data_IF_745150213195
#
_entry.id   IF_745150213195
#
_cell.length_a   1.000
_cell.length_b   1.000
_cell.length_c   1.000
_cell.angle_alpha   90.00
_cell.angle_beta   90.00
_cell.angle_gamma   90.00
#
_symmetry.space_group_name_H-M   'P 1'
#
loop_
_entity.id
_entity.type
_entity.pdbx_description
1 polymer ?
#
# COMPACT_ATOMS: atom_id res chain seq x y z
N UNK A 1 -30.09 -38.18 4.11
CA UNK A 1 -29.58 -37.47 4.31
C UNK A 1 -27.91 -37.88 4.42
N UNK A 2 -27.26 -37.65 2.69
CA UNK A 2 -25.96 -37.92 2.79
C UNK A 2 -25.42 -36.89 3.35
N UNK A 3 -24.43 -37.22 4.74
CA UNK A 3 -22.71 -36.58 4.83
C UNK A 3 -22.06 -36.13 3.82
N UNK A 4 -22.39 -34.81 3.17
CA UNK A 4 -20.92 -34.16 2.16
C UNK A 4 -19.99 -34.40 2.92
N UNK A 5 -19.11 -35.28 3.08
CA UNK A 5 -17.86 -34.78 3.72
C UNK A 5 -17.03 -33.50 2.73
N UNK A 6 -16.38 -32.83 3.85
CA UNK A 6 -15.68 -31.64 2.78
C UNK A 6 -14.25 -32.58 2.92
N UNK A 7 -13.85 -32.85 1.37
CA UNK A 7 -12.29 -33.12 1.29
C UNK A 7 -11.27 -31.56 1.19
N UNK A 8 -11.03 -31.38 2.64
CA UNK A 8 -9.86 -30.45 3.16
C UNK A 8 -8.81 -30.92 3.09
N UNK A 9 -7.94 -30.38 1.60
CA UNK A 9 -6.81 -31.41 1.71
C UNK A 9 -5.38 -30.76 2.51
N UNK A 10 -5.80 -29.15 2.84
CA UNK A 10 -4.79 -28.67 3.75
C UNK A 10 -5.19 -27.31 3.93
N UNK A 11 -5.52 -27.32 5.28
CA UNK A 11 -5.62 -25.82 6.02
C UNK A 11 -4.42 -24.71 5.88
N UNK A 12 -3.18 -25.69 6.18
CA UNK A 12 -1.91 -24.59 5.95
C UNK A 12 -1.33 -23.94 4.90
N UNK A 13 -2.15 -24.88 3.83
CA UNK A 13 -2.05 -24.16 2.38
C UNK A 13 -2.89 -22.83 2.40
N UNK A 14 -4.06 -22.36 3.32
CA UNK A 14 -4.90 -21.64 2.95
C UNK A 14 -3.87 -20.43 3.79
N UNK A 15 -3.44 -20.24 5.09
CA UNK A 15 -2.77 -19.53 6.01
C UNK A 15 -1.53 -19.47 5.21
N UNK A 16 -0.65 -20.19 4.42
CA UNK A 16 0.36 -20.05 3.31
C UNK A 16 0.18 -18.38 2.58
N UNK A 17 -0.77 -18.85 2.35
CA UNK A 17 -1.71 -18.27 0.92
C UNK A 17 -1.98 -16.91 1.55
N UNK A 18 -2.45 -16.68 2.66
CA UNK A 18 -3.01 -15.35 3.53
C UNK A 18 -1.62 -14.46 3.50
N UNK A 19 -0.33 -15.09 4.30
CA UNK A 19 0.80 -14.70 4.27
C UNK A 19 1.10 -14.05 3.29
N UNK A 20 1.41 -15.06 2.22
CA UNK A 20 1.85 -14.18 0.74
C UNK A 20 1.11 -13.29 0.08
N UNK A 21 -0.18 -12.86 0.16
CA UNK A 21 -1.54 -12.20 0.23
C UNK A 21 -1.05 -10.70 0.88
N UNK A 22 -0.59 -10.87 1.99
CA UNK A 22 -0.17 -9.54 2.36
C UNK A 22 1.29 -9.35 2.42
N UNK A 23 2.33 -10.19 1.63
CA UNK A 23 3.30 -9.40 1.37
C UNK A 23 3.42 -9.36 0.04
N UNK A 24 2.18 -9.39 -0.51
CA UNK A 24 1.83 -9.07 -2.23
C UNK A 24 1.44 -7.59 -2.00
N UNK A 25 0.64 -7.52 -1.30
CA UNK A 25 -0.54 -6.04 -0.72
C UNK A 25 0.32 -5.14 -0.37
N UNK A 26 1.52 -5.18 0.70
CA UNK A 26 2.45 -4.25 1.18
C UNK A 26 3.66 -3.86 -0.08
N UNK A 27 3.73 -4.82 -0.76
CA UNK A 27 4.48 -4.37 -1.50
C UNK A 27 4.06 -4.10 -3.45
N UNK A 28 2.52 -4.18 -3.25
CA UNK A 28 2.21 -3.65 -3.94
C UNK A 28 1.88 -2.05 -3.80
N UNK A 29 1.89 -1.99 -2.85
CA UNK A 29 1.30 -0.31 -2.16
C UNK A 29 2.36 0.42 -2.14
N UNK A 30 3.26 -0.04 -1.68
CA UNK A 30 4.88 0.51 -1.81
C UNK A 30 5.34 0.75 -3.55
N UNK A 31 5.13 0.20 -4.09
CA UNK A 31 5.52 0.12 -5.71
C UNK A 31 4.49 1.21 -6.27
N UNK A 32 3.07 0.81 -6.19
CA UNK A 32 2.47 1.88 -7.08
C UNK A 32 2.58 3.66 -5.90
N UNK A 33 2.69 3.77 -4.62
CA UNK A 33 3.43 4.90 -4.37
C UNK A 33 4.53 5.63 -4.75
N UNK A 34 5.48 4.91 -5.03
CA UNK A 34 7.08 5.04 -5.21
C UNK A 34 6.66 5.68 -6.79
N UNK A 35 6.12 4.80 -7.20
CA UNK A 35 6.11 5.51 -9.01
C UNK A 35 4.77 6.62 -8.97
N UNK A 36 4.26 6.68 -8.67
CA UNK A 36 3.63 8.00 -8.14
C UNK A 36 4.13 9.48 -8.25
N UNK A 37 5.30 9.16 -6.79
CA UNK A 37 5.70 10.16 -6.28
C UNK A 37 6.85 10.35 -7.26
N UNK A 38 7.40 9.73 -7.73
CA UNK A 38 8.42 9.82 -9.18
C UNK A 38 8.24 11.17 -9.56
N UNK A 39 6.52 10.11 -10.52
CA UNK A 39 6.10 10.92 -11.69
C UNK A 39 5.65 12.60 -10.87
N UNK A 40 5.38 12.44 -10.03
CA UNK A 40 5.13 14.11 -8.94
C UNK A 40 6.25 14.72 -9.09
N UNK A 41 6.96 14.06 -8.78
CA UNK A 41 8.37 14.79 -8.19
C UNK A 41 8.96 15.29 -9.51
N UNK A 42 8.80 14.52 -11.09
CA UNK A 42 9.70 14.63 -12.59
C UNK A 42 8.60 15.94 -12.10
N UNK A 43 7.39 15.81 -12.72
CA UNK A 43 6.56 17.05 -12.89
C UNK A 43 6.98 18.26 -12.30
N UNK A 44 6.77 18.55 -11.30
CA UNK A 44 7.53 19.61 -10.39
C UNK A 44 8.73 20.29 -10.70
N UNK A 45 9.70 19.19 -10.97
CA UNK A 45 10.73 19.54 -11.19
C UNK A 45 11.14 20.03 -12.73
N UNK A 46 10.38 19.96 -13.64
CA UNK A 46 10.26 20.10 -14.76
C UNK A 46 9.79 21.79 -15.32
N UNK A 47 8.47 21.59 -14.10
CA UNK A 47 7.79 23.07 -14.05
C UNK A 47 8.31 24.04 -13.18
N UNK A 48 8.61 23.87 -12.25
CA UNK A 48 9.12 24.71 -11.39
C UNK A 48 10.57 25.28 -11.07
N UNK A 49 11.93 24.18 -11.69
CA UNK A 49 13.01 24.52 -11.42
C UNK A 49 13.16 24.36 -13.14
N UNK A 50 13.64 24.00 -14.36
CA UNK A 50 13.43 23.23 -15.29
C UNK A 50 13.35 24.46 -16.34
N UNK A 51 11.78 24.93 -16.38
CA UNK A 51 11.34 25.74 -17.10
C UNK A 51 11.79 27.89 -16.76
N UNK A 52 11.45 27.65 -15.52
CA UNK A 52 12.01 28.50 -14.68
C UNK A 52 13.73 28.87 -15.44
N UNK A 53 14.71 28.17 -15.13
CA UNK A 53 16.13 28.14 -15.32
C UNK A 53 16.32 28.57 -16.57
N UNK A 54 15.87 27.71 -17.69
CA UNK A 54 15.74 27.94 -19.47
C UNK A 54 15.41 29.21 -19.72
N UNK A 55 14.30 29.65 -19.04
CA UNK A 55 14.06 31.34 -19.29
C UNK A 55 14.88 32.42 -18.42
N UNK A 56 15.62 31.97 -17.56
CA UNK A 56 16.56 32.86 -17.23
C UNK A 56 18.18 32.75 -18.25
N UNK A 57 18.30 31.43 -18.24
CA UNK A 57 19.36 31.53 -19.33
C UNK A 57 18.94 32.03 -20.55
N UNK A 58 18.63 31.56 -20.91
CA UNK A 58 17.66 32.42 -22.37
C UNK A 58 18.15 34.22 -22.06
N UNK A 59 17.31 34.79 -21.50
CA UNK A 59 17.49 36.33 -20.95
C UNK A 59 18.89 36.69 -20.37
N UNK A 60 20.18 36.01 -20.04
CA UNK A 60 21.44 36.18 -19.60
C UNK A 60 22.06 35.65 -21.43
N UNK A 61 21.92 34.72 -22.21
CA UNK A 61 22.49 34.86 -23.30
C UNK A 61 22.28 35.70 -24.36
N UNK A 62 20.74 35.93 -24.30
CA UNK A 62 20.19 37.51 -25.27
C UNK A 62 20.78 38.76 -24.62
N UNK A 63 21.50 38.62 -23.80
CA UNK A 63 22.34 39.91 -23.21
C UNK A 63 23.65 39.61 -23.73
N UNK A 64 23.81 38.39 -23.82
CA UNK A 64 25.41 38.18 -24.11
C UNK A 64 25.60 38.43 -25.75
N UNK A 65 24.25 37.94 -26.50
CA UNK A 65 24.65 38.48 -28.21
C UNK A 65 24.16 39.67 -28.18
N UNK A 66 23.99 40.61 -27.49
CA UNK A 66 23.51 41.74 -27.55
C UNK A 66 24.61 42.84 -27.53
N UNK A 67 25.36 42.14 -26.57
CA UNK A 67 27.24 42.73 -25.86
C UNK A 67 27.69 42.69 -26.95
N UNK A 68 27.99 41.03 -27.30
CA UNK A 68 28.78 41.14 -28.44
C UNK A 68 28.56 41.87 -30.16
N UNK A 69 27.14 41.96 -30.59
CA UNK A 69 26.90 42.98 -31.16
C UNK A 69 27.72 43.71 -31.49
N UNK A 70 27.35 44.44 -30.02
CA UNK A 70 27.93 46.40 -29.45
C UNK A 70 29.35 46.18 -29.80
N UNK A 71 30.03 45.12 -29.09
CA UNK A 71 31.72 44.75 -29.31
C UNK A 71 32.05 44.95 -30.99
N UNK A 72 30.83 44.01 -31.68
CA UNK A 72 31.54 44.17 -33.41
C UNK A 72 31.22 45.65 -33.96
N UNK A 73 30.30 46.00 -33.66
CA UNK A 73 30.36 47.14 -34.28
C UNK A 73 31.18 48.22 -33.99
N UNK A 74 31.40 48.51 -32.55
CA UNK A 74 32.04 49.03 -31.92
C UNK A 74 33.93 48.85 -32.67
N UNK A 75 34.45 48.03 -32.88
CA UNK A 75 35.73 47.59 -33.92
C UNK A 75 35.36 47.76 -35.46
N UNK A 76 34.17 47.55 -35.62
CA UNK A 76 33.70 48.06 -37.20
C UNK A 76 34.02 49.74 -37.48
N UNK A 77 33.59 49.94 -36.53
CA UNK A 77 33.63 51.54 -36.59
C UNK A 77 34.90 52.47 -36.07
N UNK A 78 35.49 51.85 -35.68
CA UNK A 78 36.85 51.97 -35.03
C UNK A 78 37.71 51.93 -36.00
N UNK A 79 38.67 53.10 -36.96
CA UNK A 79 39.21 53.24 -37.79
C UNK A 79 40.29 52.81 -37.18
N UNK A 80 41.44 52.03 -37.57
CA UNK A 80 42.72 51.91 -37.49
C UNK A 80 43.63 53.22 -37.92
N UNK A 81 44.83 53.44 -36.73
CA UNK A 81 45.45 54.43 -36.84
C UNK A 81 46.31 55.08 -37.74
N UNK A 82 46.46 53.75 -38.64
CA UNK A 82 47.56 53.83 -39.66
C UNK A 82 46.93 52.80 -41.19
N UNK A 83 45.89 53.63 -41.70
CA UNK A 83 45.26 53.06 -42.73
C UNK A 83 45.14 51.43 -43.28
N UNK A 84 45.00 50.63 -42.26
CA UNK A 84 44.25 49.28 -41.96
C UNK A 84 43.23 48.92 -41.96
N UNK A 85 42.21 48.31 -42.16
CA UNK A 85 41.11 47.96 -41.57
C UNK A 85 41.27 46.68 -40.53
N UNK A 86 40.89 47.60 -39.14
CA UNK A 86 40.81 46.04 -37.67
C UNK A 86 40.52 44.97 -37.78
N UNK A 87 40.78 43.79 -37.77
CA UNK A 87 40.48 42.77 -37.95
C UNK A 87 39.35 42.97 -37.25
N UNK A 88 37.97 42.10 -37.67
CA UNK A 88 36.89 41.61 -36.90
C UNK A 88 36.59 40.52 -37.13
N UNK A 89 37.22 39.48 -36.97
CA UNK A 89 37.17 37.98 -36.73
C UNK A 89 36.79 37.32 -35.77
N UNK A 90 37.35 37.95 -34.98
CA UNK A 90 37.37 37.02 -33.59
C UNK A 90 35.88 38.10 -32.81
N UNK A 91 35.30 39.06 -32.45
CA UNK A 91 33.72 39.43 -32.80
C UNK A 91 33.19 39.01 -33.17
N UNK A 92 33.48 38.48 -34.76
CA UNK A 92 32.52 37.82 -35.62
C UNK A 92 32.16 36.48 -34.64
N UNK A 93 33.43 35.61 -34.50
CA UNK A 93 33.29 34.19 -34.07
C UNK A 93 32.62 34.02 -32.69
N UNK A 94 33.28 35.26 -32.03
CA UNK A 94 32.23 35.36 -30.28
C UNK A 94 30.56 35.78 -30.62
N UNK A 95 29.87 36.45 -31.72
CA UNK A 95 28.66 36.72 -31.82
C UNK A 95 28.45 35.40 -32.33
N UNK A 96 28.89 34.69 -33.29
CA UNK A 96 28.78 33.29 -33.32
C UNK A 96 28.29 32.34 -32.68
N UNK A 97 29.18 32.37 -31.74
CA UNK A 97 29.10 31.45 -30.55
C UNK A 97 28.46 32.04 -29.82
N UNK A 98 27.71 32.96 -29.13
CA UNK A 98 26.78 33.72 -28.16
C UNK A 98 25.00 33.18 -29.18
N UNK A 99 24.96 33.48 -30.33
CA UNK A 99 24.21 32.85 -31.21
C UNK A 99 23.60 31.61 -30.87
N UNK A 100 25.03 30.56 -30.90
CA UNK A 100 24.56 29.00 -30.92
C UNK A 100 24.14 28.37 -29.63
N UNK A 101 24.90 29.52 -28.38
CA UNK A 101 24.12 29.08 -27.36
C UNK A 101 22.99 29.72 -27.04
N UNK A 102 22.07 30.65 -27.37
CA UNK A 102 21.19 31.19 -27.35
C UNK A 102 19.94 30.25 -27.80
N UNK A 103 20.71 29.92 -28.98
CA UNK A 103 19.47 29.02 -29.69
C UNK A 103 19.35 27.36 -29.00
N UNK A 104 20.74 27.05 -28.56
CA UNK A 104 21.12 25.69 -27.71
C UNK A 104 19.87 25.77 -26.60
N UNK A 105 19.53 27.64 -26.14
CA UNK A 105 19.05 27.53 -24.59
C UNK A 105 17.42 27.42 -24.64
N UNK A 106 16.92 27.68 -25.93
CA UNK A 106 15.97 28.40 -26.66
C UNK A 106 15.01 26.85 -27.07
N UNK A 107 16.27 25.79 -28.09
CA UNK A 107 15.84 24.28 -28.23
C UNK A 107 15.59 23.39 -26.98
N UNK A 108 16.08 23.61 -25.47
CA UNK A 108 16.30 23.24 -24.52
C UNK A 108 14.80 23.71 -23.76
N UNK A 109 14.71 25.08 -23.50
CA UNK A 109 13.28 25.47 -23.36
C UNK A 109 12.50 25.01 -23.94
N UNK A 110 12.51 24.38 -25.28
CA UNK A 110 10.86 24.12 -25.97
C UNK A 110 11.01 22.50 -25.59
N UNK A 111 12.29 22.17 -25.61
CA UNK A 111 12.16 20.53 -24.75
C UNK A 111 11.62 20.10 -23.92
N UNK A 112 11.97 20.92 -22.82
CA UNK A 112 11.39 20.79 -21.29
C UNK A 112 9.93 20.88 -21.31
N UNK A 113 9.67 21.76 -22.09
CA UNK A 113 8.09 22.48 -22.41
C UNK A 113 6.75 21.04 -23.19
N UNK A 114 7.72 20.41 -24.34
CA UNK A 114 7.48 19.29 -24.37
C UNK A 114 7.47 18.21 -23.98
N UNK A 115 8.12 17.99 -22.98
CA UNK A 115 8.28 16.83 -22.11
C UNK A 115 7.79 16.82 -20.87
N UNK A 116 7.28 18.38 -20.49
CA UNK A 116 6.38 18.47 -19.43
C UNK A 116 4.78 18.01 -19.74
N UNK A 117 4.54 18.37 -20.72
CA UNK A 117 3.27 18.27 -21.25
C UNK A 117 3.01 16.70 -21.81
N UNK A 118 4.14 15.98 -22.16
CA UNK A 118 4.58 14.71 -22.28
C UNK A 118 4.04 14.26 -20.55
N UNK A 119 5.18 13.95 -20.23
CA UNK A 119 4.49 13.74 -18.75
C UNK A 119 3.65 13.99 -18.06
N UNK A 120 2.66 14.86 -18.28
CA UNK A 120 1.57 15.46 -17.26
C UNK A 120 0.52 14.40 -17.99
N UNK A 121 0.40 14.10 -19.43
CA UNK A 121 -0.57 13.24 -19.97
C UNK A 121 -0.25 11.79 -19.48
N UNK A 122 1.09 11.01 -19.50
CA UNK A 122 1.82 10.02 -19.15
C UNK A 122 1.22 9.43 -17.20
N UNK A 123 1.32 11.18 -17.07
CA UNK A 123 1.05 10.80 -15.59
C UNK A 123 -0.40 10.61 -15.30
N UNK A 124 -1.49 10.94 -15.67
CA UNK A 124 -2.94 10.81 -16.01
C UNK A 124 -2.98 9.53 -16.30
N UNK A 125 -2.33 8.85 -16.87
CA UNK A 125 -2.54 7.76 -18.26
C UNK A 125 -2.38 6.53 -16.86
N UNK A 126 -1.05 6.68 -15.72
CA UNK A 126 -0.32 5.83 -15.01
C UNK A 126 -1.59 6.11 -14.05
N UNK A 127 -2.07 7.11 -13.69
CA UNK A 127 -3.08 7.33 -12.63
C UNK A 127 -4.10 6.18 -12.75
N UNK A 128 -4.87 6.59 -14.55
CA UNK A 128 -6.19 6.33 -14.56
C UNK A 128 -5.90 4.32 -14.63
N UNK A 129 -4.76 3.80 -15.47
CA UNK A 129 -4.17 2.54 -15.47
C UNK A 129 -3.98 1.90 -14.16
N UNK A 130 -3.32 2.57 -13.26
CA UNK A 130 -3.24 2.05 -11.97
C UNK A 130 -4.28 2.15 -10.82
N UNK A 131 -5.20 2.96 -11.22
CA UNK A 131 -6.40 3.04 -10.43
C UNK A 131 -7.47 1.48 -9.56
N UNK A 132 -7.42 0.87 -10.69
CA UNK A 132 -7.87 -0.38 -10.41
C UNK A 132 -7.08 -1.18 -9.63
N UNK A 133 -5.99 -1.43 -9.28
CA UNK A 133 -5.18 -2.24 -8.68
C UNK A 133 -4.66 -1.31 -7.44
N UNK A 134 -4.98 -0.21 -7.86
CA UNK A 134 -4.93 0.20 -5.99
C UNK A 134 -6.28 0.18 -5.31
N UNK A 135 -7.43 0.21 -6.18
CA UNK A 135 -8.59 -0.09 -5.17
C UNK A 135 -8.71 -1.71 -4.51
N UNK A 136 -8.14 -2.80 -5.43
CA UNK A 136 -7.58 -4.00 -5.44
C UNK A 136 -6.70 -4.48 -4.16
N UNK A 137 -5.63 -3.62 -3.97
CA UNK A 137 -4.77 -3.93 -2.98
C UNK A 137 -5.20 -3.24 -1.51
N UNK A 138 -5.73 -1.95 -1.62
CA UNK A 138 -6.63 -1.15 -0.99
C UNK A 138 -7.96 -2.14 0.37
N UNK A 139 -8.43 -2.22 -0.44
CA UNK A 139 -9.99 -2.73 -0.27
C UNK A 139 -10.12 -3.95 -0.30
N UNK A 140 -9.64 -4.35 -1.63
CA UNK A 140 -10.26 -6.22 -1.79
C UNK A 140 -9.76 -7.25 -1.82
N UNK A 141 -8.16 -6.95 -1.61
CA UNK A 141 -7.57 -7.89 -0.85
C UNK A 141 -7.60 -8.28 0.79
N UNK A 142 -7.63 -7.14 1.16
CA UNK A 142 -7.44 -6.83 2.66
C UNK A 142 -8.73 -7.66 2.94
N UNK A 143 -9.74 -7.68 2.68
CA UNK A 143 -11.42 -8.08 2.15
C UNK A 143 -11.35 -9.63 2.32
N UNK A 144 -10.21 -10.11 1.31
CA UNK A 144 -10.53 -11.72 1.04
C UNK A 144 -9.15 -11.97 2.08
N UNK A 145 -8.42 -11.65 2.46
CA UNK A 145 -7.38 -11.84 3.48
C UNK A 145 -8.06 -12.41 4.77
N UNK A 146 -9.16 -11.43 4.97
CA UNK A 146 -10.43 -11.75 6.63
C UNK A 146 -11.45 -12.81 5.89
N UNK A 147 -12.28 -12.92 4.89
CA UNK A 147 -12.68 -14.79 4.64
C UNK A 147 -11.92 -15.35 4.62
N UNK A 148 -10.27 -15.38 4.22
CA UNK A 148 -9.53 -16.68 4.09
C UNK A 148 -9.21 -16.97 6.09
N UNK A 149 -9.06 -16.28 6.44
CA UNK A 149 -8.55 -16.27 8.08
C UNK A 149 -9.96 -16.98 8.82
N UNK A 150 -11.56 -16.39 8.55
CA UNK A 150 -12.57 -16.50 8.55
C UNK A 150 -12.71 -18.41 8.00
N UNK A 151 -12.51 -18.63 7.46
CA UNK A 151 -12.39 -19.93 6.58
C UNK A 151 -11.64 -21.31 7.55
N UNK A 152 -10.48 -20.34 7.64
CA UNK A 152 -9.35 -20.98 8.28
C UNK A 152 -10.10 -21.55 9.83
N UNK A 153 -10.15 -20.54 10.50
CA UNK A 153 -11.07 -20.78 11.76
C UNK A 153 -12.40 -21.67 12.40
N UNK A 154 -12.85 -21.82 10.80
CA UNK A 154 -14.16 -22.43 10.44
C UNK A 154 -13.66 -24.31 10.14
N UNK A 155 -12.22 -24.53 9.91
CA UNK A 155 -12.15 -25.76 9.63
C UNK A 155 -11.28 -26.33 10.63
N UNK A 156 -10.78 -25.56 11.04
CA UNK A 156 -9.92 -25.77 12.39
C UNK A 156 -10.76 -26.13 14.02
N UNK A 157 -12.46 -25.44 13.79
CA UNK A 157 -13.18 -25.65 14.69
C UNK A 157 -13.98 -26.88 14.25
N UNK A 158 -14.38 -27.11 12.95
CA UNK A 158 -14.61 -28.48 12.49
C UNK A 158 -14.07 -29.61 13.21
N UNK A 159 -12.59 -29.58 13.08
CA UNK A 159 -11.47 -30.55 13.45
C UNK A 159 -11.66 -30.95 15.18
N UNK A 160 -11.76 -29.73 15.46
CA UNK A 160 -11.90 -29.85 16.85
C UNK A 160 -13.09 -30.49 17.52
N UNK A 161 -14.19 -30.35 16.64
CA UNK A 161 -15.31 -31.38 17.24
C UNK A 161 -14.76 -33.09 17.13
N UNK A 162 -14.61 -33.30 18.10
CA UNK A 162 -14.13 -34.70 18.07
C UNK A 162 -15.29 -35.64 17.79
N UNK A 163 -15.83 -36.69 16.89
CA UNK A 163 -16.99 -37.56 16.41
C UNK A 163 -17.53 -37.88 17.70
N UNK A 164 -18.84 -37.77 18.44
CA UNK A 164 -19.00 -38.91 19.75
C UNK A 164 -18.93 -39.53 19.64
N UNK A 165 -18.36 -40.27 20.84
CA UNK A 165 -17.98 -41.91 21.72
C UNK A 165 -19.15 -42.55 21.12
N UNK A 166 -18.76 -43.20 20.34
CA UNK A 166 -19.72 -44.43 19.76
C UNK A 166 -19.78 -45.64 20.27
N UNK A 167 -18.40 -45.88 21.51
CA UNK A 167 -18.72 -46.53 22.40
C UNK A 167 -19.06 -46.43 23.95
N UNK A 168 -19.37 -45.21 23.86
CA UNK A 168 -20.25 -44.78 25.14
C UNK A 168 -21.88 -44.90 25.06
N UNK A 169 -21.97 -44.72 23.70
CA UNK A 169 -23.38 -44.69 23.14
C UNK A 169 -23.89 -46.35 23.31
N UNK A 170 -23.14 -46.74 22.94
CA UNK A 170 -22.92 -48.39 22.11
C UNK A 170 -23.25 -49.42 23.43
N UNK A 171 -22.16 -49.16 24.78
CA UNK A 171 -22.56 -49.77 26.18
C UNK A 171 -23.70 -49.31 26.85
N UNK A 172 -24.46 -50.75 26.87
CA UNK A 172 -25.61 -50.13 27.69
C UNK A 172 -25.12 -50.10 29.24
N UNK A 173 -25.55 -49.48 29.81
CA UNK A 173 -25.23 -49.13 31.46
C UNK A 173 -25.57 -49.85 32.02
N UNK A 174 -23.91 -50.89 32.58
CA UNK A 174 -23.94 -51.96 33.30
C UNK A 174 -25.38 -52.06 34.43
N UNK A 175 -26.15 -52.58 34.40
CA UNK A 175 -27.09 -52.34 35.67
C UNK A 175 -26.45 -51.97 37.30
N UNK A 176 -26.43 -51.13 37.71
CA UNK A 176 -26.31 -50.49 39.04
C UNK A 176 -26.99 -51.87 40.26
N UNK A 177 -25.38 -52.42 40.44
CA UNK A 177 -26.15 -53.88 41.40
C UNK A 177 -27.55 -53.73 42.43
N UNK A 178 -27.88 -54.92 42.19
CA UNK A 178 -29.23 -55.19 43.09
C UNK A 178 -29.06 -55.72 44.51
N UNK A 179 -29.43 -54.56 45.34
CA UNK A 179 -29.28 -54.37 46.55
C UNK A 179 -29.84 -55.68 47.56
N UNK A 180 -29.48 -56.74 48.14
CA UNK A 180 -29.87 -57.58 48.65
C UNK A 180 -31.37 -57.37 49.42
N UNK A 181 -32.44 -57.51 49.46
CA UNK A 181 -33.42 -57.69 49.95
C UNK A 181 -33.59 -58.69 51.25
N UNK A 182 -33.17 -58.64 52.66
CA UNK A 182 -33.83 -58.82 54.11
C UNK A 182 -34.98 -58.32 54.37
N UNK A 183 -35.69 -59.21 54.71
CA UNK A 183 -37.07 -58.73 55.72
C UNK A 183 -36.74 -59.24 57.35
N UNK A 184 -37.61 -58.82 58.07
CA UNK A 184 -38.13 -59.28 59.32
C UNK A 184 -36.62 -58.91 60.45
N UNK A 185 -37.13 -58.60 61.55
CA UNK A 185 -38.25 -58.37 62.71
C UNK A 185 -38.04 -57.56 63.85
N UNK A 186 -39.28 -57.06 64.12
CA UNK A 186 -39.43 -56.45 65.70
C UNK A 186 -38.46 -56.34 66.48
N UNK A 187 -38.56 -55.23 67.77
CA UNK A 187 -40.07 -54.61 68.71
C UNK A 187 -39.77 -53.39 69.23
N UNK A 188 -40.18 -52.67 69.21
CA UNK A 188 -40.07 -51.43 70.60
C UNK A 188 -39.05 -50.68 71.17
N UNK A 189 -39.60 -49.32 71.30
CA UNK A 189 -40.38 -48.70 71.73
C UNK A 189 -40.03 -47.36 72.15
N UNK A 190 -41.21 -45.82 71.85
CA UNK A 190 -40.81 -44.41 72.22
C UNK A 190 -40.43 -43.65 71.11
N UNK A 191 -41.64 -42.51 70.67
CA UNK A 191 -42.04 -41.67 71.06
C UNK A 191 -41.23 -40.39 71.63
N UNK A 192 -40.84 -39.42 71.41
CA UNK A 192 -42.41 -38.65 70.50
C UNK A 192 -41.42 -37.32 69.85
N UNK A 193 -42.49 -36.86 68.83
CA UNK A 193 -42.50 -35.58 68.30
C UNK A 193 -41.17 -34.48 68.86
N UNK A 194 -41.31 -33.72 67.81
CA UNK A 194 -41.30 -32.13 67.22
C UNK A 194 -40.87 -31.41 66.74
N UNK A 195 -40.91 -31.46 65.15
CA UNK A 195 -41.36 -30.13 64.38
C UNK A 195 -40.59 -28.61 64.60
N UNK A 196 -39.49 -28.26 63.67
CA UNK A 196 -40.14 -27.03 62.85
C UNK A 196 -39.15 -25.86 63.69
N UNK A 197 -38.66 -25.48 63.00
CA UNK A 197 -38.21 -23.77 61.97
C UNK A 197 -37.60 -24.09 61.93
N UNK A 198 -37.19 -23.26 59.95
CA UNK A 198 -36.37 -21.90 59.14
C UNK A 198 -36.48 -20.70 59.80
N UNK A 199 -35.99 -20.07 59.09
CA UNK A 199 -34.68 -19.47 59.03
C UNK A 199 -34.15 -18.26 59.32
N UNK A 200 -33.75 -17.44 58.56
CA UNK A 200 -33.16 -16.08 58.42
C UNK A 200 -32.07 -15.04 59.16
N UNK A 201 -31.61 -14.73 58.12
CA UNK A 201 -30.71 -13.40 58.24
C UNK A 201 -29.74 -13.38 57.61
N UNK A 202 -29.63 -13.05 56.19
CA UNK A 202 -29.36 -11.67 55.78
C UNK A 202 -28.38 -10.94 55.79
N UNK A 203 -28.09 -10.55 54.90
CA UNK A 203 -27.22 -8.93 54.45
C UNK A 203 -26.04 -8.85 54.41
N UNK A 204 -25.08 -8.38 53.63
CA UNK A 204 -25.01 -6.77 52.93
C UNK A 204 -24.10 -6.87 52.30
N UNK A 205 -23.70 -5.94 51.05
CA UNK A 205 -23.12 -5.33 50.63
C UNK A 205 -21.68 -5.12 50.29
N UNK A 206 -21.34 -4.59 49.30
CA UNK A 206 -20.42 -4.52 48.00
C UNK A 206 -19.60 -5.17 47.38
#
# INVERSE_FOLDING_TARGET
>A
MSSESADVRSIDAIDRFRVALVEFIDAGRISVSEADSDLDRNVIWLERDRVPHWTRQIRKRQELVTRAKSDLYRKQTQSSAKDGRASVVDEKVALQRANRRLEEAQARLNATKTWLRRLEQERINFKSAMSGFSVAVDHDLPHAIGLLKRMTENLESYLALAPPDLQKLITPDDPVDADPSMRRTGTGDGRDTDQRNDPDASEESA
#
